data_IF_728021713890
#
_entry.id   IF_728021713890
#
_cell.length_a   1.000
_cell.length_b   1.000
_cell.length_c   1.000
_cell.angle_alpha   90.00
_cell.angle_beta   90.00
_cell.angle_gamma   90.00
#
_symmetry.space_group_name_H-M   'P 1'
#
loop_
_entity.id
_entity.type
_entity.pdbx_description
1 polymer ?
#
# COMPACT_ATOMS: atom_id res chain seq x y z
N UNK A 1 3.60 -4.64 20.10
CA UNK A 1 2.52 -4.83 19.17
C UNK A 1 2.65 -5.21 17.81
N UNK A 2 2.61 -5.73 16.99
CA UNK A 2 2.85 -5.87 15.55
C UNK A 2 1.99 -5.55 14.43
N UNK A 3 2.49 -4.43 13.56
CA UNK A 3 1.94 -3.46 12.91
C UNK A 3 2.11 -3.65 11.36
N UNK A 4 1.13 -4.61 10.46
CA UNK A 4 1.29 -4.23 9.17
C UNK A 4 0.98 -3.08 8.58
N UNK A 5 1.71 -2.19 7.65
CA UNK A 5 1.23 -1.05 7.07
C UNK A 5 1.20 -1.47 5.28
N UNK A 6 0.58 -0.86 4.24
CA UNK A 6 0.75 -1.01 3.27
C UNK A 6 1.44 0.44 2.96
N UNK A 7 2.20 -0.06 1.33
CA UNK A 7 3.34 0.94 1.02
C UNK A 7 2.33 2.11 0.16
N UNK A 8 1.51 2.07 -0.83
CA UNK A 8 0.48 2.68 -1.82
C UNK A 8 -0.60 3.07 -1.25
N UNK A 9 -0.27 4.43 -1.11
CA UNK A 9 -1.48 4.87 -0.92
C UNK A 9 -1.98 4.93 0.91
N UNK A 10 -1.33 3.92 1.59
CA UNK A 10 -0.99 4.41 2.64
C UNK A 10 0.09 5.01 3.54
N UNK A 11 1.16 4.96 2.65
CA UNK A 11 3.06 5.93 3.13
C UNK A 11 2.81 6.54 2.11
N UNK A 12 2.59 6.51 0.64
CA UNK A 12 2.99 7.50 -0.28
C UNK A 12 1.49 7.67 -1.19
N UNK A 13 1.73 8.67 -1.86
CA UNK A 13 0.72 9.10 -2.44
C UNK A 13 0.18 8.40 -4.11
N UNK A 14 0.38 7.46 -4.32
CA UNK A 14 0.92 6.95 -6.01
C UNK A 14 -0.08 6.94 -6.95
N UNK A 15 -1.28 6.94 -5.92
CA UNK A 15 -2.67 6.99 -6.84
C UNK A 15 -2.87 8.24 -7.36
N UNK A 16 -2.02 9.14 -7.13
CA UNK A 16 -2.44 10.71 -7.41
C UNK A 16 -1.06 10.60 -8.88
N UNK A 17 0.01 10.42 -8.36
CA UNK A 17 0.90 10.23 -9.58
C UNK A 17 0.42 9.45 -10.87
N UNK A 18 0.22 8.36 -10.53
CA UNK A 18 -0.51 7.83 -11.82
C UNK A 18 -1.59 8.04 -12.46
N UNK A 19 -2.44 8.76 -11.49
CA UNK A 19 -3.35 9.69 -12.11
C UNK A 19 -3.03 11.08 -13.39
N UNK A 20 -1.92 11.63 -12.73
CA UNK A 20 -0.64 12.37 -13.63
C UNK A 20 0.14 11.93 -14.79
N UNK A 21 0.43 10.48 -14.76
CA UNK A 21 1.45 9.40 -15.07
C UNK A 21 -0.09 9.53 -16.50
N UNK A 22 -1.52 9.28 -16.27
CA UNK A 22 -1.97 8.50 -17.17
C UNK A 22 -2.65 9.73 -18.32
N UNK A 23 -2.43 11.12 -17.38
CA UNK A 23 -2.90 12.44 -17.90
C UNK A 23 -1.36 12.44 -18.92
N UNK A 24 -0.35 12.53 -18.65
CA UNK A 24 0.86 12.47 -19.73
C UNK A 24 0.98 11.48 -21.02
N UNK A 25 0.81 10.19 -20.05
CA UNK A 25 1.04 9.03 -21.19
C UNK A 25 0.20 9.08 -22.64
N UNK A 26 -1.41 9.31 -22.09
CA UNK A 26 -2.69 8.72 -23.09
C UNK A 26 -3.39 9.86 -23.08
N UNK A 27 -3.13 11.11 -22.37
CA UNK A 27 -4.12 12.52 -22.16
C UNK A 27 -5.22 12.05 -21.48
N UNK A 28 -5.14 10.89 -20.86
CA UNK A 28 -6.34 10.50 -19.57
C UNK A 28 -6.69 11.07 -18.84
N UNK A 29 -7.25 12.11 -18.36
CA UNK A 29 -7.38 12.76 -16.85
C UNK A 29 -8.58 12.27 -16.01
N UNK A 30 -8.79 11.77 -14.95
CA UNK A 30 -9.51 11.26 -14.08
C UNK A 30 -9.04 11.90 -12.43
N UNK A 31 -9.73 12.93 -12.48
CA UNK A 31 -9.59 13.09 -10.72
C UNK A 31 -9.24 12.65 -9.68
N UNK A 32 -7.85 12.41 -8.97
CA UNK A 32 -8.07 11.92 -7.50
C UNK A 32 -9.53 11.64 -6.67
N UNK A 33 -10.49 12.39 -6.66
CA UNK A 33 -11.54 11.77 -5.77
C UNK A 33 -12.41 11.09 -6.82
N UNK A 34 -12.24 11.41 -8.15
CA UNK A 34 -12.91 10.42 -9.16
C UNK A 34 -12.57 8.69 -9.07
N UNK A 35 -11.52 8.93 -8.87
CA UNK A 35 -10.65 7.06 -8.66
C UNK A 35 -11.73 5.68 -8.06
N UNK A 36 -12.89 5.68 -8.40
CA UNK A 36 -13.84 4.70 -7.64
C UNK A 36 -13.26 2.94 -8.24
N UNK A 37 -12.07 3.09 -8.77
CA UNK A 37 -12.07 1.67 -8.41
C UNK A 37 -10.72 1.42 -7.91
N UNK A 38 -10.30 0.34 -7.29
CA UNK A 38 -8.40 0.33 -6.53
C UNK A 38 -7.63 -0.17 -8.38
N UNK A 39 -8.69 -1.24 -9.07
CA UNK A 39 -7.83 -1.39 -10.31
C UNK A 39 -8.03 -0.53 -11.39
N UNK A 40 -6.91 -0.03 -11.42
CA UNK A 40 -6.07 1.47 -12.39
C UNK A 40 -6.66 1.36 -13.74
N UNK A 41 -6.58 0.37 -14.17
CA UNK A 41 -7.44 0.05 -15.92
C UNK A 41 -8.22 0.14 -15.52
N UNK A 42 -9.46 -0.20 -15.04
CA UNK A 42 -11.15 -0.14 -14.57
C UNK A 42 -11.01 1.14 -14.54
N UNK A 43 -10.31 2.03 -13.74
CA UNK A 43 -10.67 3.43 -13.10
C UNK A 43 -10.51 4.83 -14.53
N UNK A 44 -9.09 4.16 -14.88
CA UNK A 44 -8.76 4.89 -16.37
C UNK A 44 -9.50 4.36 -17.76
N UNK A 45 -10.31 3.04 -17.71
CA UNK A 45 -10.73 2.58 -18.90
C UNK A 45 -9.32 2.95 -20.03
N UNK A 46 -8.79 1.78 -19.59
CA UNK A 46 -7.14 1.72 -20.24
C UNK A 46 -7.30 0.76 -20.75
N UNK A 47 -6.92 0.07 -22.17
CA UNK A 47 -6.15 -1.21 -22.75
C UNK A 47 -5.65 -1.80 -22.37
N UNK A 48 -5.42 -3.06 -22.60
CA UNK A 48 -4.04 -3.62 -22.11
C UNK A 48 -2.95 -3.12 -21.96
N UNK A 49 -2.18 -2.84 -23.52
CA UNK A 49 -0.97 -2.11 -23.47
C UNK A 49 -0.96 -0.40 -22.94
N UNK A 50 -1.69 -0.14 -22.79
CA UNK A 50 -1.95 1.55 -21.95
C UNK A 50 -1.78 0.42 -20.16
N UNK A 51 -2.29 -0.48 -20.10
CA UNK A 51 -2.12 -0.44 -18.83
C UNK A 51 -0.81 -1.43 -18.17
N UNK A 52 -0.56 -1.84 -19.00
CA UNK A 52 0.97 -2.34 -18.82
C UNK A 52 2.10 -1.23 -19.03
N UNK A 53 2.00 -0.18 -19.87
CA UNK A 53 2.85 0.60 -19.74
C UNK A 53 2.50 1.63 -19.24
N UNK A 54 1.57 1.71 -18.65
CA UNK A 54 1.15 2.93 -16.88
C UNK A 54 1.55 2.51 -15.93
N UNK A 55 1.82 1.08 -15.70
CA UNK A 55 2.51 -0.10 -14.48
C UNK A 55 4.67 0.05 -14.66
N UNK A 56 4.65 0.21 -15.68
CA UNK A 56 6.07 0.20 -15.82
C UNK A 56 6.61 1.15 -15.75
N UNK A 57 6.38 2.32 -16.64
CA UNK A 57 6.40 3.71 -16.28
C UNK A 57 6.18 3.88 -14.67
N UNK A 58 5.57 3.91 -14.15
CA UNK A 58 4.59 4.15 -12.90
C UNK A 58 6.03 3.67 -11.81
N UNK A 59 6.33 2.13 -12.06
CA UNK A 59 7.26 1.40 -11.42
C UNK A 59 8.78 2.17 -11.36
N UNK A 60 9.35 2.73 -12.36
CA UNK A 60 10.35 3.57 -12.68
C UNK A 60 10.87 4.26 -11.75
N UNK A 61 12.47 3.93 -11.31
CA UNK A 61 12.96 4.18 -9.86
C UNK A 61 13.20 5.83 -9.32
N UNK A 62 13.22 6.40 -10.61
CA UNK A 62 12.97 7.89 -10.54
C UNK A 62 11.74 8.66 -10.10
N UNK A 63 10.40 7.52 -10.58
CA UNK A 63 9.36 8.21 -10.03
C UNK A 63 8.88 7.91 -9.34
N UNK A 64 9.50 6.22 -8.69
CA UNK A 64 9.05 5.47 -7.65
C UNK A 64 9.43 6.32 -6.24
N UNK A 65 10.58 7.37 -6.35
CA UNK A 65 11.49 8.05 -5.57
C UNK A 65 10.29 9.48 -5.30
N UNK A 66 9.92 10.07 -6.21
CA UNK A 66 9.24 11.20 -6.46
C UNK A 66 7.61 11.16 -5.69
N UNK A 67 7.38 9.93 -5.53
CA UNK A 67 5.78 10.31 -4.80
C UNK A 67 5.88 10.47 -3.23
N UNK A 68 4.58 11.39 -3.14
CA UNK A 68 4.84 12.68 -1.96
C UNK A 68 4.31 11.26 -0.82
N UNK A 69 4.73 11.55 0.17
CA UNK A 69 4.25 11.47 1.79
C UNK A 69 2.92 11.19 1.80
N UNK A 70 1.97 10.52 1.59
CA UNK A 70 0.61 10.90 2.76
C UNK A 70 0.65 11.45 3.94
N UNK A 71 0.37 12.59 4.18
CA UNK A 71 0.61 13.48 5.05
C UNK A 71 0.27 12.60 6.56
N UNK A 72 1.44 12.74 7.06
CA UNK A 72 1.51 12.66 8.75
C UNK A 72 2.24 11.48 8.70
N UNK A 73 2.23 10.63 7.86
CA UNK A 73 2.66 8.61 7.99
C UNK A 73 4.04 8.17 8.70
N UNK A 74 4.76 8.74 8.02
CA UNK A 74 6.15 8.97 8.28
C UNK A 74 6.62 9.16 9.89
N UNK A 75 5.78 10.40 10.48
CA UNK A 75 5.88 10.57 11.46
C UNK A 75 5.24 9.68 12.53
N UNK A 76 3.72 9.54 12.58
CA UNK A 76 3.28 8.40 13.14
C UNK A 76 4.15 7.32 12.95
N UNK A 77 4.35 6.44 11.93
CA UNK A 77 4.77 4.75 12.35
C UNK A 77 6.30 5.25 13.00
N UNK A 78 7.11 6.20 12.85
CA UNK A 78 8.52 6.74 13.80
C UNK A 78 7.90 7.07 14.98
N UNK A 79 6.66 7.15 15.81
CA UNK A 79 6.27 7.41 17.28
C UNK A 79 5.59 5.86 16.93
N UNK A 80 4.71 5.51 16.54
CA UNK A 80 4.72 3.70 17.04
C UNK A 80 5.90 3.02 17.28
N UNK A 81 6.70 2.95 16.40
CA UNK A 81 8.33 2.32 16.64
C UNK A 81 8.69 3.11 17.76
N UNK A 82 8.61 3.79 18.44
CA UNK A 82 8.95 4.59 19.41
C UNK A 82 8.57 4.05 20.39
N UNK A 83 7.13 3.81 20.24
CA UNK A 83 6.41 3.45 21.71
C UNK A 83 6.97 1.58 21.42
N UNK A 84 7.48 0.89 20.82
CA UNK A 84 8.16 -0.24 21.03
C UNK A 84 7.07 -1.20 20.04
N UNK A 85 6.43 -0.62 19.21
CA UNK A 85 5.95 -1.52 18.04
C UNK A 85 6.55 -1.99 17.17
N UNK A 86 6.40 -3.21 16.65
CA UNK A 86 7.24 -3.35 15.50
C UNK A 86 6.28 -3.39 14.02
N UNK A 87 6.81 -1.81 13.41
CA UNK A 87 6.22 -1.69 12.40
C UNK A 87 6.81 -2.77 10.79
N UNK A 88 6.14 -2.69 10.20
CA UNK A 88 6.56 -3.42 8.85
C UNK A 88 5.97 -3.27 7.38
N UNK A 89 6.06 -2.83 6.57
CA UNK A 89 5.78 -2.17 5.15
C UNK A 89 5.65 -3.77 4.65
N UNK A 90 4.54 -4.29 4.12
CA UNK A 90 4.07 -4.97 2.79
C UNK A 90 3.04 -4.62 2.01
N UNK A 91 4.49 -4.48 1.02
CA UNK A 91 3.79 -3.80 -0.52
C UNK A 91 3.28 -4.69 -1.13
N UNK A 92 2.95 -4.75 -2.42
CA UNK A 92 2.07 -5.65 -3.89
C UNK A 92 3.08 -5.09 -4.74
N UNK A 93 3.86 -4.35 -4.64
CA UNK A 93 5.00 -3.63 -5.62
C UNK A 93 5.74 -4.74 -6.33
N UNK A 94 6.54 -4.68 -7.46
CA UNK A 94 7.27 -5.66 -7.89
C UNK A 94 8.25 -5.54 -7.10
N UNK A 95 9.27 -6.88 -7.10
CA UNK A 95 10.36 -6.88 -6.38
C UNK A 95 11.36 -6.22 -6.74
N UNK A 96 11.49 -6.10 -8.10
CA UNK A 96 12.27 -4.86 -9.33
C UNK A 96 12.25 -3.63 -8.56
N UNK A 97 11.27 -3.12 -7.99
CA UNK A 97 11.15 -1.74 -7.35
C UNK A 97 11.72 -1.89 -5.58
N UNK A 98 12.32 -2.79 -5.25
CA UNK A 98 12.82 -2.92 -3.95
C UNK A 98 14.03 -1.22 -3.83
N UNK A 99 15.06 -1.37 -4.24
CA UNK A 99 15.63 -0.54 -4.00
C UNK A 99 15.44 0.90 -4.03
N UNK A 100 14.49 1.59 -5.26
CA UNK A 100 13.96 2.63 -4.61
C UNK A 100 12.48 2.74 -3.64
N UNK A 101 11.95 1.66 -3.14
CA UNK A 101 10.76 1.57 -1.89
C UNK A 101 11.97 1.51 -0.72
N UNK A 102 13.08 1.11 -0.77
CA UNK A 102 14.06 0.96 0.43
C UNK A 102 14.24 3.06 0.15
N UNK A 103 15.27 3.08 -0.37
CA UNK A 103 15.56 4.50 -0.70
C UNK A 103 14.72 5.58 -0.21
N UNK A 104 13.40 5.47 -0.77
CA UNK A 104 11.83 6.50 -0.46
C UNK A 104 11.64 6.01 0.97
N UNK A 105 12.04 4.83 1.80
CA UNK A 105 11.74 5.22 2.83
C UNK A 105 12.57 5.32 4.04
N UNK A 106 14.07 5.29 3.38
CA UNK A 106 15.42 6.00 4.27
C UNK A 106 14.55 7.80 3.90
N UNK A 107 14.48 8.39 2.67
CA UNK A 107 14.48 9.59 2.80
C UNK A 107 13.38 10.32 3.58
N UNK A 108 12.31 9.67 3.42
CA UNK A 108 11.25 10.03 5.01
C UNK A 108 11.30 9.52 6.59
N UNK A 109 12.55 9.06 6.76
CA UNK A 109 13.00 8.93 8.30
C UNK A 109 12.52 7.77 8.65
N UNK A 110 12.29 6.61 7.97
CA UNK A 110 11.94 5.38 8.12
C UNK A 110 12.98 4.01 7.68
N UNK A 111 14.09 4.73 8.09
CA UNK A 111 15.15 3.29 7.78
C UNK A 111 15.13 2.37 8.43
N UNK A 112 14.47 1.91 9.53
CA UNK A 112 14.49 0.92 10.82
C UNK A 112 13.28 0.04 10.23
N UNK A 113 12.18 0.48 9.87
CA UNK A 113 10.79 -0.22 9.18
C UNK A 113 11.30 -1.11 8.08
N UNK A 114 11.37 -2.13 8.09
CA UNK A 114 11.09 -3.58 7.28
C UNK A 114 10.25 -3.45 6.41
N UNK A 115 10.83 -3.93 5.38
CA UNK A 115 10.15 -3.81 3.76
C UNK A 115 9.66 -5.10 2.78
N UNK A 116 8.68 -5.83 3.04
CA UNK A 116 8.54 -6.94 2.48
C UNK A 116 7.51 -7.22 1.34
N UNK A 117 7.67 -7.68 0.11
CA UNK A 117 7.29 -7.60 -1.42
C UNK A 117 6.58 -9.22 -0.84
N UNK A 118 4.71 -9.13 -1.37
CA UNK A 118 3.83 -9.91 -1.46
C UNK A 118 3.15 -9.63 -2.72
N UNK A 119 2.80 -11.16 -3.13
CA UNK A 119 2.14 -10.63 -4.54
C UNK A 119 0.94 -11.09 -4.01
N UNK A 120 0.34 -9.38 -3.28
CA UNK A 120 -1.32 -9.81 -2.44
C UNK A 120 -3.05 -9.83 -3.98
N UNK A 121 -2.04 -10.00 -4.99
CA UNK A 121 -2.94 -9.23 -6.23
C UNK A 121 -2.96 -10.95 -7.01
N UNK A 122 -2.49 -11.92 -6.69
CA UNK A 122 -2.15 -12.78 -7.72
C UNK A 122 -1.41 -12.59 -9.25
N UNK A 123 -0.58 -11.38 -9.23
CA UNK A 123 0.32 -11.24 -10.65
C UNK A 123 1.35 -12.17 -10.61
N UNK A 124 2.13 -12.82 -10.03
CA UNK A 124 2.76 -13.63 -9.84
C UNK A 124 4.56 -13.34 -10.39
N UNK A 125 4.49 -11.94 -10.07
CA UNK A 125 5.56 -11.08 -10.01
C UNK A 125 6.64 -11.18 -8.92
N UNK A 126 6.35 -12.14 -8.23
CA UNK A 126 7.22 -12.29 -6.81
C UNK A 126 7.91 -13.62 -7.00
N UNK A 127 9.70 -14.32 -6.81
CA UNK A 127 9.99 -15.30 -6.73
C UNK A 127 10.82 -15.07 -5.51
N UNK A 128 10.33 -15.93 -4.48
CA UNK A 128 10.79 -16.59 -3.28
C UNK A 128 12.13 -16.76 -3.24
N UNK A 129 13.00 -16.32 -3.91
CA UNK A 129 14.79 -15.89 -3.88
C UNK A 129 15.49 -14.97 -3.24
N UNK A 130 14.20 -14.11 -2.32
CA UNK A 130 14.58 -13.25 -0.97
C UNK A 130 13.92 -13.23 0.12
N UNK A 131 14.68 -12.93 1.38
CA UNK A 131 14.06 -13.06 2.76
C UNK A 131 13.48 -12.02 2.68
N UNK A 132 13.02 -10.51 1.18
CA UNK A 132 12.16 -9.79 1.63
C UNK A 132 11.07 -10.05 0.95
N UNK A 133 10.83 -11.31 -0.04
CA UNK A 133 9.60 -11.46 -0.86
C UNK A 133 9.33 -12.91 0.05
N UNK A 134 7.71 -12.67 0.66
CA UNK A 134 7.12 -13.73 1.15
C UNK A 134 5.84 -14.33 0.20
N UNK A 135 6.13 -15.64 0.50
CA UNK A 135 4.64 -16.17 0.04
C UNK A 135 3.66 -15.56 1.01
N UNK A 136 2.12 -16.21 0.17
CA UNK A 136 1.11 -15.77 1.51
C UNK A 136 1.39 -16.99 3.00
N UNK A 137 1.61 -17.83 2.72
CA UNK A 137 2.07 -19.02 3.78
C UNK A 137 2.63 -18.11 5.27
N UNK A 138 3.87 -17.62 4.41
CA UNK A 138 5.20 -16.91 5.24
C UNK A 138 4.03 -15.49 5.89
N UNK A 139 3.51 -14.67 4.84
CA UNK A 139 2.41 -13.66 5.25
C UNK A 139 1.67 -14.33 6.60
N UNK A 140 0.83 -15.24 6.42
CA UNK A 140 -0.29 -15.44 7.19
C UNK A 140 0.14 -16.02 8.50
N UNK A 141 1.43 -16.42 8.69
CA UNK A 141 2.36 -16.75 10.43
C UNK A 141 3.03 -15.65 10.27
N UNK A 142 3.41 -14.58 9.83
CA UNK A 142 3.70 -13.02 10.86
C UNK A 142 2.60 -12.66 12.08
N UNK A 143 1.00 -12.93 11.63
CA UNK A 143 0.18 -12.51 12.36
C UNK A 143 0.33 -11.35 13.05
N UNK A 144 0.02 -9.93 12.55
CA UNK A 144 -0.35 -8.91 13.28
C UNK A 144 -1.70 -8.52 14.06
N UNK A 145 -1.32 -7.90 15.16
CA UNK A 145 -2.23 -7.10 15.83
C UNK A 145 -3.03 -6.07 14.92
N UNK A 146 -2.49 -5.25 14.24
CA UNK A 146 -3.23 -4.19 13.42
C UNK A 146 -2.90 -4.30 11.60
N UNK A 147 -3.24 -3.84 11.04
CA UNK A 147 -3.11 -3.98 9.72
C UNK A 147 -3.46 -2.12 9.04
N UNK A 148 -2.49 -1.32 8.51
CA UNK A 148 -3.57 -0.64 7.70
C UNK A 148 -3.35 -0.85 6.17
N UNK A 149 -4.09 -0.79 5.67
CA UNK A 149 -4.25 -1.22 4.44
C UNK A 149 -5.50 -0.27 3.54
N UNK A 150 -5.67 0.20 2.55
CA UNK A 150 -6.63 0.72 1.51
C UNK A 150 -7.09 -0.11 0.34
N UNK A 151 -6.31 -1.31 -0.18
CA UNK A 151 -6.93 -1.71 -1.24
C UNK A 151 -8.06 -2.84 -0.39
N UNK A 152 -9.19 -2.70 -1.26
CA UNK A 152 -10.26 -3.93 -1.39
C UNK A 152 -9.67 -5.23 -1.73
N UNK A 153 -9.17 -5.37 -2.67
CA UNK A 153 -8.78 -6.73 -2.65
C UNK A 153 -7.52 -7.07 -2.11
N UNK A 154 -7.06 -6.67 -1.22
CA UNK A 154 -6.64 -7.21 -0.18
C UNK A 154 -7.10 -7.69 1.18
N UNK A 155 -8.16 -7.22 1.53
CA UNK A 155 -9.24 -6.98 2.81
C UNK A 155 -8.95 -8.80 2.47
N UNK A 156 -9.05 -9.85 1.79
CA UNK A 156 -9.38 -11.20 1.88
C UNK A 156 -8.67 -11.91 2.29
N UNK A 157 -7.53 -11.42 2.35
CA UNK A 157 -6.12 -11.84 3.47
C UNK A 157 -6.49 -11.90 4.66
N UNK A 158 -6.82 -10.86 5.02
CA UNK A 158 -7.23 -10.95 6.63
C UNK A 158 -8.24 -11.61 6.98
N UNK A 159 -9.31 -11.80 6.48
CA UNK A 159 -10.13 -13.19 6.65
C UNK A 159 -9.70 -14.56 7.13
N UNK A 160 -8.41 -14.69 6.89
CA UNK A 160 -7.55 -16.33 7.31
C UNK A 160 -6.52 -15.46 8.16
N UNK A 161 -6.50 -13.84 9.28
CA UNK A 161 -5.92 -13.54 9.76
C UNK A 161 -7.23 -13.08 11.11
N UNK A 162 -8.02 -13.45 11.78
CA UNK A 162 -9.13 -12.79 12.25
C UNK A 162 -9.16 -12.29 13.47
N UNK A 163 -7.35 -12.38 14.02
CA UNK A 163 -7.37 -11.60 14.78
C UNK A 163 -6.90 -10.31 15.17
N UNK A 164 -6.60 -9.94 13.79
CA UNK A 164 -5.86 -8.66 13.33
C UNK A 164 -6.90 -8.05 12.80
N UNK A 165 -6.99 -6.77 13.57
CA UNK A 165 -7.38 -5.43 13.24
C UNK A 165 -7.04 -4.41 12.22
N UNK A 166 -8.32 -4.59 11.21
CA UNK A 166 -8.03 -3.82 9.79
C UNK A 166 -8.33 -2.33 10.27
N UNK A 167 -7.18 -1.49 9.73
CA UNK A 167 -7.05 -0.05 9.65
C UNK A 167 -7.67 0.47 8.08
N UNK A 168 -8.97 0.46 7.87
CA UNK A 168 -8.80 0.86 6.13
C UNK A 168 -8.32 2.22 6.14
N UNK A 169 -7.48 2.84 5.44
CA UNK A 169 -7.27 4.13 5.19
C UNK A 169 -8.20 4.72 3.71
N UNK A 170 -9.13 5.62 3.86
CA UNK A 170 -10.01 6.09 3.58
C UNK A 170 -8.89 6.64 2.21
N UNK A 171 -10.11 5.51 1.14
CA UNK A 171 -9.64 6.41 -0.28
C UNK A 171 -10.54 6.70 -1.34
N UNK A 172 -10.77 7.23 -2.09
CA UNK A 172 -12.03 7.09 -3.24
C UNK A 172 -12.21 5.80 -3.67
N UNK A 173 -11.63 4.91 -3.81
CA UNK A 173 -11.82 3.56 -4.15
C UNK A 173 -12.93 2.68 -3.27
N UNK A 174 -12.31 2.44 -2.15
CA UNK A 174 -12.50 1.78 -0.91
C UNK A 174 -14.20 2.49 -0.18
N UNK A 175 -14.10 4.02 -0.77
CA UNK A 175 -15.59 4.47 0.53
C UNK A 175 -16.76 3.56 -0.03
N UNK A 176 -16.95 3.21 -1.14
CA UNK A 176 -18.52 2.05 -0.88
C UNK A 176 -18.31 0.37 -0.77
N UNK A 177 -17.25 0.30 0.00
CA UNK A 177 -17.21 -0.99 0.15
C UNK A 177 -17.23 -1.46 1.56
N UNK A 178 -17.98 -2.54 1.53
CA UNK A 178 -18.17 -3.33 2.94
C UNK A 178 -17.12 -3.73 3.39
N UNK A 179 -17.09 -4.00 4.66
CA UNK A 179 -16.23 -5.11 5.04
C UNK A 179 -16.32 -6.35 5.73
N UNK A 180 -15.73 -7.65 5.11
CA UNK A 180 -16.01 -8.33 5.07
C UNK A 180 -16.06 -9.08 6.55
N UNK A 181 -16.00 -8.92 7.99
CA UNK A 181 -16.16 -9.09 9.00
C UNK A 181 -15.86 -7.98 9.91
N UNK A 182 -16.55 -8.40 11.25
CA UNK A 182 -16.22 -7.12 12.56
C UNK A 182 -14.59 -6.83 12.53
N UNK A 183 -13.85 -6.09 13.07
CA UNK A 183 -12.83 -5.45 12.98
C UNK A 183 -12.20 -4.96 12.28
N UNK A 184 -12.82 -4.39 11.40
CA UNK A 184 -12.06 -3.05 10.40
C UNK A 184 -13.07 -1.56 10.68
N UNK A 185 -12.05 -0.48 10.61
CA UNK A 185 -12.20 0.27 11.21
C UNK A 185 -11.62 1.19 10.42
N UNK A 186 -12.66 2.20 9.25
CA UNK A 186 -12.44 3.33 8.63
C UNK A 186 -11.50 4.50 9.22
N UNK A 187 -10.42 4.84 8.76
CA UNK A 187 -9.18 5.67 9.17
C UNK A 187 -9.00 6.82 8.35
N UNK A 188 -9.68 8.19 8.47
CA UNK A 188 -9.34 9.40 7.46
C UNK A 188 -7.84 10.05 7.28
N UNK A 189 -6.59 9.47 8.53
CA UNK A 189 -5.73 10.44 8.56
C UNK A 189 -4.66 9.01 9.54
N UNK A 190 -3.30 9.60 9.67
CA UNK A 190 -2.51 8.67 9.96
C UNK A 190 -2.70 9.65 11.87
N UNK A 191 -3.30 10.53 12.29
CA UNK A 191 -3.49 11.04 13.49
C UNK A 191 -4.41 9.50 14.32
N UNK A 192 -5.59 10.21 13.47
CA UNK A 192 -6.55 8.90 13.81
C UNK A 192 -6.26 7.14 14.14
N UNK A 193 -5.29 7.03 12.92
CA UNK A 193 -4.58 5.57 13.18
C UNK A 193 -3.53 5.02 14.77
N UNK A 194 -2.85 6.08 14.61
CA UNK A 194 -2.02 6.29 16.15
C UNK A 194 -2.62 6.20 17.20
N UNK A 195 -4.10 7.04 17.14
CA UNK A 195 -4.66 7.09 18.54
C UNK A 195 -5.36 5.81 18.58
N UNK A 196 -6.02 4.75 17.86
CA UNK A 196 -6.37 3.92 17.58
C UNK A 196 -5.17 2.64 18.09
N UNK A 197 -4.21 2.94 17.53
CA UNK A 197 -3.07 1.43 17.98
C UNK A 197 -2.53 2.08 19.36
N UNK A 198 -2.47 3.20 19.80
CA UNK A 198 -2.06 3.75 20.90
C UNK A 198 -0.73 4.04 21.64
#
# INVERSE_FOLDING_TARGET
MKIYVDFDDCLSESARDFSDLAAELFGIRVPYEEIRFFNLQKAFSLTDEQYARLLAEGHEPERLLSYKEVPGASAAVNELMSRGHEVSVVTGRPFSSYEPSRLWLDQHGLRDVRIYFLDKYGREIHRKENECCLDLDDFYRMKFDYAVEDSPLAFKHFERLPETKVLVYDRPWNRGCEFPREGYTRCFDWEMIREIVG
#
